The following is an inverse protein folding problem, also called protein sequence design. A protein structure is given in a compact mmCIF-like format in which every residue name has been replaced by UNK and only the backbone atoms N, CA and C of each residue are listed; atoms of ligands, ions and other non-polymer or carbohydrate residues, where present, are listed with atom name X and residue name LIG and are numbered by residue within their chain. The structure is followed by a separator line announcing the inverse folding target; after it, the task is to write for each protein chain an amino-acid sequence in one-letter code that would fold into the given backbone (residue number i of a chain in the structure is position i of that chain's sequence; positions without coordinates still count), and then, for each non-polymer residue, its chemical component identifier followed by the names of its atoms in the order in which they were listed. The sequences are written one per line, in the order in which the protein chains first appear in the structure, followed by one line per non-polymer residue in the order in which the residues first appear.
data_IF_484523881029
#
_entry.id   IF_484523881029
#
_cell.length_a   1.000
_cell.length_b   1.000
_cell.length_c   1.000
_cell.angle_alpha   90.00
_cell.angle_beta   90.00
_cell.angle_gamma   90.00
#
_symmetry.space_group_name_H-M   'P 1'
#
loop_
_entity.id
_entity.type
_entity.pdbx_description
1 polymer ?
#
# COMPACT_ATOMS: atom_id res chain seq x y z
N UNK A 1 -1.37 40.84 -4.37
CA UNK A 1 0.36 40.35 -4.02
C UNK A 1 0.21 39.83 -2.85
N UNK A 2 0.66 38.50 -2.72
CA UNK A 2 1.27 37.59 -1.24
C UNK A 2 -0.57 36.48 -1.35
N UNK A 3 0.00 35.45 -1.73
CA UNK A 3 1.26 34.65 -1.53
C UNK A 3 1.36 33.19 -2.59
N UNK A 4 2.82 33.86 -2.71
CA UNK A 4 3.41 32.37 -3.70
C UNK A 4 3.44 31.93 -2.71
N UNK A 5 3.08 30.56 -1.82
CA UNK A 5 2.74 29.57 -0.59
C UNK A 5 4.22 28.92 -1.18
N UNK A 6 5.18 28.76 -1.45
CA UNK A 6 6.33 27.81 -0.90
C UNK A 6 5.65 26.34 -1.64
N UNK A 7 5.40 26.33 -2.92
CA UNK A 7 6.04 25.33 -3.66
C UNK A 7 7.31 24.25 -3.22
N UNK A 8 8.29 24.93 -3.09
CA UNK A 8 9.95 24.64 -2.45
C UNK A 8 9.77 24.37 -1.00
N UNK A 9 8.63 24.30 -0.18
CA UNK A 9 8.56 24.34 1.61
C UNK A 9 7.73 22.79 1.19
N UNK A 10 6.83 22.37 0.29
CA UNK A 10 6.28 21.00 0.03
C UNK A 10 7.18 20.11 -0.58
N UNK A 11 8.02 20.71 -1.38
CA UNK A 11 8.85 20.24 -2.36
C UNK A 11 10.19 19.25 -1.03
N UNK A 12 10.63 20.20 -0.07
CA UNK A 12 11.47 20.03 0.87
C UNK A 12 10.78 19.13 1.91
N UNK A 13 9.72 18.96 2.57
CA UNK A 13 9.17 17.44 3.30
C UNK A 13 9.03 16.21 2.78
N UNK A 14 9.43 16.54 1.07
CA UNK A 14 9.15 14.98 0.71
C UNK A 14 10.85 14.13 1.06
N UNK A 15 11.66 14.96 0.98
CA UNK A 15 12.93 14.75 0.86
C UNK A 15 12.94 13.55 1.85
N UNK A 16 12.84 13.13 3.32
CA UNK A 16 12.99 12.24 3.75
C UNK A 16 12.42 10.93 3.31
N UNK A 17 11.57 11.37 2.57
CA UNK A 17 10.44 10.23 1.96
C UNK A 17 11.58 9.87 0.65
N UNK A 18 11.66 10.32 -0.20
CA UNK A 18 12.61 10.05 -1.12
C UNK A 18 13.73 9.44 -0.93
N UNK A 19 14.63 10.24 0.16
CA UNK A 19 16.02 9.37 0.86
C UNK A 19 15.98 8.20 1.51
N UNK A 20 14.41 7.86 1.51
CA UNK A 20 14.17 6.79 2.40
C UNK A 20 13.72 5.43 0.97
N UNK A 21 13.64 6.05 -0.46
CA UNK A 21 12.96 4.95 -0.91
C UNK A 21 14.24 5.12 -2.14
N UNK A 22 15.83 5.59 -2.08
CA UNK A 22 16.66 5.64 -2.80
C UNK A 22 17.76 4.40 -2.02
N UNK A 23 17.51 4.27 -0.46
CA UNK A 23 17.82 3.37 -0.07
C UNK A 23 18.37 1.62 -0.41
N UNK A 24 16.83 1.05 -0.81
CA UNK A 24 16.94 0.20 -1.31
C UNK A 24 18.08 -0.06 -2.80
N UNK A 25 18.15 1.29 -3.16
CA UNK A 25 18.96 0.90 -4.50
C UNK A 25 20.42 1.23 -4.24
N UNK A 26 20.69 2.40 -3.16
CA UNK A 26 22.36 2.08 -2.67
C UNK A 26 22.77 0.37 -1.93
N UNK A 27 21.37 0.37 -1.50
CA UNK A 27 21.63 -1.26 -0.56
C UNK A 27 22.18 -2.04 -2.17
N UNK A 28 21.93 -2.32 -3.49
CA UNK A 28 21.89 -3.03 -4.19
C UNK A 28 23.36 -2.52 -4.88
N UNK A 29 23.94 -1.51 -4.44
CA UNK A 29 25.03 -1.11 -5.77
C UNK A 29 26.00 -1.03 -4.75
N UNK A 30 26.05 -0.51 -3.52
CA UNK A 30 27.11 -0.65 -2.26
C UNK A 30 27.44 -1.49 -1.30
N UNK A 31 26.02 -2.49 -1.14
CA UNK A 31 25.46 -3.08 -0.05
C UNK A 31 25.75 -4.60 -0.41
N UNK A 32 25.53 -4.97 -1.51
CA UNK A 32 25.26 -6.20 -2.07
C UNK A 32 24.19 -6.90 -1.88
N UNK A 33 23.28 -6.01 -1.73
CA UNK A 33 21.87 -6.52 -1.44
C UNK A 33 20.98 -6.97 -2.30
N UNK A 34 20.49 -8.20 -2.12
CA UNK A 34 20.24 -9.26 -3.50
C UNK A 34 18.61 -8.33 -3.37
N UNK A 35 18.22 -8.22 -4.86
CA UNK A 35 16.87 -7.44 -5.19
C UNK A 35 16.07 -8.53 -4.63
N UNK A 36 15.83 -9.89 -4.12
CA UNK A 36 14.76 -10.72 -3.67
C UNK A 36 14.93 -9.85 -2.35
N UNK A 37 15.98 -9.68 -1.69
CA UNK A 37 15.58 -9.08 -0.21
C UNK A 37 15.08 -7.50 -0.39
N UNK A 38 15.27 -6.87 -0.85
CA UNK A 38 14.49 -5.09 -1.27
C UNK A 38 13.47 -5.59 -1.78
N UNK A 39 12.47 -6.58 -2.77
CA UNK A 39 11.29 -6.60 -2.78
C UNK A 39 10.39 -7.23 -1.56
N UNK A 40 11.44 -7.85 -0.83
CA UNK A 40 10.89 -8.52 0.16
C UNK A 40 10.47 -7.12 1.43
N UNK A 41 11.42 -6.30 1.13
CA UNK A 41 11.23 -5.23 2.33
C UNK A 41 9.79 -4.93 1.80
N UNK A 42 9.67 -4.33 0.65
CA UNK A 42 8.09 -3.58 0.41
C UNK A 42 7.38 -4.39 0.01
N UNK A 43 7.18 -5.86 0.05
CA UNK A 43 6.02 -7.26 0.38
C UNK A 43 6.02 -6.36 1.93
N UNK A 44 7.02 -6.64 2.59
CA UNK A 44 6.56 -6.67 3.78
C UNK A 44 5.80 -5.23 4.30
N UNK A 45 6.31 -4.56 3.73
CA UNK A 45 5.90 -2.65 3.97
C UNK A 45 4.32 -3.38 3.47
N UNK A 46 3.70 -3.50 2.49
CA UNK A 46 2.30 -3.98 2.05
C UNK A 46 2.24 -4.47 2.81
N UNK A 47 2.26 -5.48 3.37
CA UNK A 47 1.84 -6.79 4.27
C UNK A 47 1.17 -5.86 5.88
N UNK A 48 1.88 -5.29 6.09
CA UNK A 48 2.29 -4.60 7.71
C UNK A 48 1.12 -3.43 7.17
N UNK A 49 1.20 -2.51 6.19
CA UNK A 49 0.24 -1.70 6.32
C UNK A 49 -1.30 -2.09 5.92
N UNK A 50 -1.43 -3.33 5.39
CA UNK A 50 -2.60 -3.82 5.10
C UNK A 50 -3.08 -4.70 6.37
N UNK A 51 -2.14 -5.26 7.23
CA UNK A 51 -2.45 -5.76 8.70
C UNK A 51 -2.81 -4.56 10.08
N UNK A 52 -1.83 -3.23 9.42
CA UNK A 52 -2.78 -2.23 10.72
C UNK A 52 -3.99 -1.26 10.52
N UNK A 53 -4.31 -1.64 8.81
CA UNK A 53 -5.20 -0.77 8.71
C UNK A 53 -6.24 -1.58 8.95
N UNK A 54 -6.40 -2.75 8.35
CA UNK A 54 -7.59 -3.95 8.87
C UNK A 54 -7.74 -4.01 10.80
N UNK A 55 -6.68 -3.58 11.19
CA UNK A 55 -7.08 -3.32 12.64
C UNK A 55 -7.60 -2.32 12.97
N UNK A 56 -7.46 -0.87 12.45
CA UNK A 56 -7.90 0.36 12.21
C UNK A 56 -8.99 0.40 12.07
N UNK A 57 -9.82 -0.17 10.81
CA UNK A 57 -11.12 -0.54 10.46
C UNK A 57 -11.82 -1.38 11.54
N UNK A 58 -11.65 -1.67 12.10
CA UNK A 58 -12.71 -2.36 13.38
C UNK A 58 -13.00 -0.58 14.47
N UNK A 59 -12.07 -0.05 14.13
CA UNK A 59 -12.72 1.22 15.34
C UNK A 59 -13.54 2.44 14.52
N UNK A 60 -13.91 2.04 13.14
CA UNK A 60 -13.87 2.88 12.12
C UNK A 60 -15.91 3.19 12.54
N UNK A 61 -16.07 4.49 12.91
CA UNK A 61 -17.64 4.90 13.41
C UNK A 61 -18.59 5.12 12.41
N UNK A 62 -18.22 5.82 11.17
CA UNK A 62 -19.19 5.68 10.21
C UNK A 62 -19.59 4.62 9.53
N UNK A 63 -21.20 5.03 9.01
CA UNK A 63 -21.75 3.74 8.37
C UNK A 63 -21.44 3.38 6.76
N UNK A 64 -21.16 2.20 6.48
CA UNK A 64 -20.84 2.13 5.18
C UNK A 64 -21.67 2.39 4.09
N UNK A 65 -21.69 3.62 3.00
CA UNK A 65 -22.33 3.78 1.84
C UNK A 65 -21.50 3.74 0.87
N UNK A 66 -22.28 2.79 0.04
CA UNK A 66 -21.49 2.15 -1.25
C UNK A 66 -21.98 2.72 -2.76
N UNK A 67 -22.93 3.77 -2.74
CA UNK A 67 -23.40 4.24 -3.75
C UNK A 67 -22.35 5.07 -4.04
N UNK A 68 -22.60 5.37 -5.44
CA UNK A 68 -21.66 6.34 -6.26
C UNK A 68 -20.25 5.68 -5.89
N UNK A 69 -19.78 4.86 -5.77
CA UNK A 69 -17.67 4.36 -5.56
C UNK A 69 -17.82 3.73 -6.40
N UNK A 70 -16.27 4.31 -7.07
CA UNK A 70 -15.40 3.05 -8.02
C UNK A 70 -14.89 2.06 -7.53
N UNK A 71 -14.38 1.77 -6.44
CA UNK A 71 -13.84 0.58 -5.76
C UNK A 71 -15.02 0.02 -5.08
N UNK A 72 -14.93 -1.45 -5.16
CA UNK A 72 -15.93 -2.20 -4.37
C UNK A 72 -14.95 -3.31 -3.28
N UNK A 73 -14.77 -3.46 -2.10
CA UNK A 73 -13.73 -3.89 -1.50
C UNK A 73 -14.90 -5.35 -1.36
N UNK A 74 -13.87 -6.43 -1.28
CA UNK A 74 -14.03 -8.08 -1.08
C UNK A 74 -15.50 -7.96 -0.05
N UNK A 75 -16.17 -8.78 -0.22
CA UNK A 75 -17.50 -9.37 0.92
C UNK A 75 -18.62 -8.20 1.31
N UNK A 76 -18.45 -7.18 -0.12
CA UNK A 76 -19.08 -6.06 0.30
C UNK A 76 -19.84 -6.22 -1.28
N UNK A 77 -20.90 -6.19 -1.49
CA UNK A 77 -21.82 -5.76 -2.43
C UNK A 77 -23.45 -4.73 -2.45
N UNK A 78 -24.08 -4.39 -3.54
CA UNK A 78 -25.00 -3.78 -3.34
C UNK A 78 -26.31 -4.76 -3.19
N UNK A 79 -26.23 -6.00 -3.50
CA UNK A 79 -26.83 -7.19 -2.75
C UNK A 79 -26.90 -7.80 -1.63
N UNK A 80 -25.87 -8.02 -0.94
CA UNK A 80 -25.65 -8.43 -0.26
C UNK A 80 -25.46 -8.31 1.27
N UNK A 81 -25.58 -6.83 1.13
CA UNK A 81 -25.55 -5.84 2.06
C UNK A 81 -26.83 -4.69 2.04
N UNK A 82 -28.14 -5.12 1.71
CA UNK A 82 -29.64 -4.87 1.70
C UNK A 82 -29.67 -4.29 3.15
N UNK A 83 -29.80 -2.84 3.06
CA UNK A 83 -30.01 -1.68 3.52
C UNK A 83 -30.25 -1.84 5.11
N UNK A 84 -30.53 -2.55 5.97
CA UNK A 84 -30.42 -2.68 7.67
C UNK A 84 -29.04 -2.88 8.35
N UNK A 85 -28.09 -3.34 8.00
CA UNK A 85 -26.77 -3.72 8.29
C UNK A 85 -26.25 -2.23 9.05
N UNK A 86 -26.14 -1.44 7.59
CA UNK A 86 -25.07 -0.33 7.71
C UNK A 86 -26.07 0.80 8.44
N UNK A 87 -27.61 0.28 8.12
CA UNK A 87 -28.22 1.96 8.50
C UNK A 87 -28.72 1.78 10.22
N UNK A 88 -28.39 1.20 10.92
CA UNK A 88 -28.67 0.11 12.23
C UNK A 88 -27.93 1.24 12.75
N UNK A 89 -28.57 2.16 14.08
CA UNK A 89 -26.73 2.54 14.68
C UNK A 89 -26.49 1.90 15.64
N UNK A 90 -25.24 2.41 15.38
CA UNK A 90 -23.94 1.54 15.79
C UNK A 90 -23.80 0.92 16.42
N UNK A 91 -23.93 -0.39 17.33
CA UNK A 91 -23.46 -1.07 18.53
C UNK A 91 -22.39 -1.39 18.72
N UNK A 92 -21.90 -0.83 20.00
CA UNK A 92 -20.35 -0.74 20.17
C UNK A 92 -19.86 -1.10 21.20
N UNK A 93 -18.85 -2.00 20.99
CA UNK A 93 -18.26 -2.51 22.20
C UNK A 93 -17.02 -2.10 22.74
N UNK A 94 -17.64 -1.36 24.07
CA UNK A 94 -16.40 -0.47 24.86
C UNK A 94 -15.03 -1.73 24.78
N UNK A 95 -13.97 -1.38 24.52
CA UNK A 95 -12.68 -1.77 25.32
C UNK A 95 -12.27 -1.27 26.57
N UNK A 96 -11.78 -2.16 27.44
CA UNK A 96 -11.41 -1.33 28.95
C UNK A 96 -10.22 -0.43 28.27
N UNK A 97 -10.12 0.72 29.18
CA UNK A 97 -8.56 1.85 28.55
C UNK A 97 -8.99 2.79 27.51
N UNK A 98 -8.15 3.39 27.26
CA UNK A 98 -8.66 4.57 26.52
C UNK A 98 -8.63 4.82 24.99
N UNK A 99 -8.96 3.35 24.63
CA UNK A 99 -9.38 3.19 23.60
C UNK A 99 -10.47 3.29 23.33
N UNK A 100 -10.95 3.55 21.58
CA UNK A 100 -12.17 3.54 21.29
C UNK A 100 -12.87 2.82 21.06
N UNK A 101 -14.46 2.68 21.04
CA UNK A 101 -15.16 1.53 20.83
C UNK A 101 -15.06 0.36 19.37
N UNK A 102 -15.36 -0.79 19.71
CA UNK A 102 -15.01 -1.38 18.54
C UNK A 102 -16.44 -2.01 17.58
N UNK A 103 -16.46 -1.71 16.83
CA UNK A 103 -17.64 -1.90 16.04
C UNK A 103 -17.94 -3.15 15.26
N UNK A 104 -18.61 -4.35 15.67
CA UNK A 104 -18.79 -5.68 15.62
C UNK A 104 -18.96 -5.85 14.15
N UNK A 105 -19.88 -4.50 13.47
CA UNK A 105 -20.10 -5.06 12.15
C UNK A 105 -19.20 -4.92 10.87
N UNK A 106 -18.37 -4.57 11.58
CA UNK A 106 -16.99 -4.16 10.62
C UNK A 106 -16.01 -5.53 10.41
N UNK A 107 -16.52 -6.25 11.35
CA UNK A 107 -15.44 -7.37 11.77
C UNK A 107 -15.41 -8.27 10.36
N UNK A 108 -16.52 -8.51 9.77
CA UNK A 108 -17.18 -9.13 8.33
C UNK A 108 -16.56 -8.82 7.29
N UNK A 109 -16.45 -7.27 7.28
CA UNK A 109 -15.57 -6.12 6.14
C UNK A 109 -14.29 -7.09 6.10
N UNK A 110 -13.51 -6.67 7.49
CA UNK A 110 -12.54 -6.91 8.02
C UNK A 110 -11.54 -7.79 7.50
N UNK A 111 -12.56 -8.79 7.90
CA UNK A 111 -11.87 -10.32 7.67
C UNK A 111 -11.96 -10.59 6.46
N UNK A 112 -13.21 -10.05 5.98
CA UNK A 112 -13.10 -10.90 4.09
C UNK A 112 -11.51 -10.21 3.38
N UNK A 113 -11.62 -8.35 3.63
CA UNK A 113 -10.17 -7.96 3.20
C UNK A 113 -9.20 -8.14 3.46
N UNK A 114 -8.69 -8.93 4.98
CA UNK A 114 -7.39 -9.54 4.91
C UNK A 114 -6.95 -10.80 4.38
N UNK A 115 -8.14 -11.53 4.10
CA UNK A 115 -8.53 -12.83 3.64
C UNK A 115 -7.98 -12.95 2.18
N UNK A 116 -8.44 -11.55 1.52
CA UNK A 116 -8.53 -11.43 0.00
C UNK A 116 -7.24 -10.63 -0.31
N UNK A 117 -6.85 -9.71 0.47
CA UNK A 117 -5.78 -8.84 0.80
C UNK A 117 -4.55 -9.74 0.88
N UNK A 118 -3.99 -10.92 1.62
CA UNK A 118 -3.02 -11.70 2.10
C UNK A 118 -2.92 -12.82 1.38
N UNK A 119 -4.32 -13.16 0.46
CA UNK A 119 -4.54 -14.06 -0.51
C UNK A 119 -3.44 -13.58 -1.62
N UNK A 120 -4.05 -12.46 -2.21
CA UNK A 120 -3.31 -11.97 -3.11
C UNK A 120 -2.09 -11.66 -2.84
N UNK A 121 -0.92 -10.88 -1.17
CA UNK A 121 -0.05 -10.92 -1.47
C UNK A 121 0.98 -12.35 -1.26
N UNK A 122 0.19 -13.24 -1.33
CA UNK A 122 0.62 -14.54 -0.88
C UNK A 122 0.78 -15.31 -2.93
N UNK A 123 0.40 -14.40 -3.71
CA UNK A 123 0.21 -15.15 -5.55
C UNK A 123 1.89 -15.28 -6.05
N UNK A 124 2.39 -14.87 -5.03
CA UNK A 124 4.34 -14.82 -5.65
C UNK A 124 4.87 -15.85 -4.88
N UNK A 125 3.97 -16.46 -3.76
CA UNK A 125 4.56 -17.81 -2.96
C UNK A 125 3.90 -18.90 -3.89
N UNK A 126 2.56 -19.29 -4.35
CA UNK A 126 2.47 -20.28 -5.38
C UNK A 126 3.34 -20.82 -6.28
N UNK A 127 3.73 -21.63 -5.82
CA UNK A 127 4.92 -22.47 -7.18
C UNK A 127 6.34 -21.50 -6.82
N UNK A 128 6.58 -20.94 -5.82
CA UNK A 128 8.30 -20.53 -5.23
C UNK A 128 7.89 -20.49 -4.06
N UNK A 129 7.66 -21.45 -3.31
CA UNK A 129 7.63 -21.51 -1.59
C UNK A 129 8.99 -21.21 -1.38
N UNK A 130 10.00 -21.96 -1.82
CA UNK A 130 11.85 -21.85 -1.43
C UNK A 130 12.21 -20.32 -1.06
N UNK A 131 11.24 -19.33 -2.07
CA UNK A 131 11.59 -17.68 -1.77
C UNK A 131 11.73 -17.11 -0.17
N UNK A 132 10.51 -17.81 0.25
CA UNK A 132 10.56 -17.72 2.25
C UNK A 132 11.22 -18.01 2.96
N UNK A 133 12.49 -19.45 2.03
CA UNK A 133 13.65 -20.22 3.40
C UNK A 133 14.52 -18.73 3.01
N UNK A 134 14.87 -18.59 1.34
CA UNK A 134 16.10 -18.36 1.03
C UNK A 134 16.45 -16.45 1.33
N UNK A 135 15.05 -16.42 2.22
CA UNK A 135 15.18 -14.46 2.84
C UNK A 135 14.32 -14.60 4.34
N UNK A 136 14.45 -15.41 4.72
CA UNK A 136 14.56 -15.71 6.42
C UNK A 136 15.30 -15.37 6.78
N UNK A 137 15.80 -14.16 7.53
CA UNK A 137 16.98 -13.75 8.36
C UNK A 137 16.34 -13.24 9.84
N UNK A 138 16.94 -13.58 10.75
CA UNK A 138 16.40 -12.40 11.89
C UNK A 138 17.11 -11.17 11.80
N UNK A 139 17.48 -10.76 10.94
CA UNK A 139 17.60 -9.39 10.78
C UNK A 139 16.58 -8.39 9.64
N UNK A 140 15.95 -9.47 9.16
CA UNK A 140 14.79 -9.63 8.55
C UNK A 140 13.26 -8.97 9.20
N UNK A 141 13.19 -10.38 10.16
CA UNK A 141 12.09 -10.02 11.57
C UNK A 141 12.32 -9.25 12.11
N UNK A 142 13.74 -8.59 12.43
CA UNK A 142 13.65 -7.39 13.47
C UNK A 142 12.98 -5.90 12.47
N UNK A 143 13.47 -6.15 11.15
CA UNK A 143 13.12 -4.99 10.12
C UNK A 143 11.17 -5.22 10.12
N UNK A 144 10.59 -6.22 10.52
CA UNK A 144 9.21 -6.38 9.93
C UNK A 144 8.54 -6.00 11.09
N UNK A 145 9.42 -6.42 12.57
CA UNK A 145 8.84 -5.99 13.66
C UNK A 145 9.08 -4.37 14.08
N UNK A 146 9.92 -3.34 13.27
CA UNK A 146 10.24 -2.52 13.35
C UNK A 146 9.19 -1.33 12.35
N UNK A 147 8.80 -2.07 11.32
CA UNK A 147 7.81 -1.58 10.03
C UNK A 147 6.73 -1.70 11.42
N UNK A 148 6.31 -2.94 11.77
CA UNK A 148 4.88 -3.25 12.40
C UNK A 148 4.64 -2.01 13.72
N UNK A 149 6.08 -1.89 14.45
CA UNK A 149 5.97 -0.35 15.74
C UNK A 149 5.92 0.85 15.05
N UNK A 150 6.49 0.98 14.17
CA UNK A 150 6.38 2.21 13.17
C UNK A 150 4.77 2.81 12.84
N UNK A 151 4.35 1.80 11.95
CA UNK A 151 3.08 1.69 11.80
C UNK A 151 1.94 1.82 12.75
N UNK A 152 1.90 1.03 13.67
CA UNK A 152 0.96 1.05 14.83
C UNK A 152 1.21 2.62 15.47
N UNK A 153 2.78 3.04 15.41
CA UNK A 153 2.77 4.85 16.34
C UNK A 153 2.36 5.59 15.42
N UNK A 154 2.13 5.47 13.96
CA UNK A 154 1.92 6.06 12.93
C UNK A 154 0.19 6.10 13.73
N UNK A 155 -0.56 4.86 13.27
CA UNK A 155 -1.85 4.64 13.24
C UNK A 155 -2.24 5.14 15.01
N UNK A 156 -1.93 5.37 16.21
CA UNK A 156 -1.74 6.40 17.30
C UNK A 156 -1.92 7.65 17.24
N UNK A 157 -1.19 8.32 16.92
CA UNK A 157 -1.03 9.59 16.62
C UNK A 157 -1.88 9.81 15.55
N UNK A 158 -1.92 9.95 14.19
CA UNK A 158 -2.99 10.61 13.44
C UNK A 158 -4.43 9.90 13.29
N UNK A 159 -4.64 8.77 13.56
CA UNK A 159 -5.88 7.79 13.35
C UNK A 159 -6.88 8.19 14.52
N UNK A 160 -5.90 7.55 15.83
CA UNK A 160 -6.51 7.50 16.89
C UNK A 160 -6.52 8.91 17.43
N UNK A 161 -5.34 10.06 17.45
CA UNK A 161 -4.61 11.05 18.31
C UNK A 161 -5.81 12.12 17.39
N UNK A 162 -5.79 12.43 16.05
CA UNK A 162 -7.30 13.33 15.57
C UNK A 162 -8.34 12.38 15.20
N UNK A 163 -8.58 11.30 15.90
CA UNK A 163 -9.95 10.94 15.90
C UNK A 163 -10.54 10.88 14.75
N UNK A 164 -10.05 10.50 13.59
CA UNK A 164 -10.10 9.94 12.33
C UNK A 164 -11.19 8.90 12.11
N UNK A 165 -11.45 7.99 13.30
CA UNK A 165 -12.04 7.13 13.51
C UNK A 165 -13.30 7.12 13.68
N UNK A 166 -14.05 8.68 13.71
CA UNK A 166 -15.35 9.26 13.99
C UNK A 166 -15.85 9.56 12.71
N UNK A 167 -14.78 10.04 11.43
CA UNK A 167 -14.97 10.46 9.99
C UNK A 167 -15.22 9.61 9.58
N UNK A 168 -14.39 7.92 9.69
CA UNK A 168 -14.53 7.56 8.60
C UNK A 168 -14.74 6.19 8.95
N UNK A 169 -15.53 5.89 7.54
CA UNK A 169 -16.04 3.69 7.26
C UNK A 169 -15.03 3.06 7.45
N UNK A 170 -15.09 1.60 8.14
CA UNK A 170 -14.49 0.69 7.96
C UNK A 170 -14.17 0.25 6.33
N UNK A 171 -14.97 0.83 5.74
CA UNK A 171 -14.85 0.55 3.97
C UNK A 171 -13.61 1.80 3.36
N UNK A 172 -13.77 2.99 3.69
CA UNK A 172 -12.91 3.93 3.71
C UNK A 172 -11.56 4.08 3.78
N UNK A 173 -11.15 2.97 5.05
CA UNK A 173 -9.85 2.75 5.65
C UNK A 173 -9.18 1.65 5.02
N UNK A 174 -10.55 0.66 5.43
CA UNK A 174 -9.56 -0.58 4.06
C UNK A 174 -8.87 -0.31 2.52
N UNK A 175 -10.17 0.82 2.09
CA UNK A 175 -9.61 1.56 0.62
C UNK A 175 -8.36 1.83 0.32
N UNK A 176 -7.69 2.48 1.26
CA UNK A 176 -6.23 3.10 1.43
C UNK A 176 -5.40 2.27 1.15
N UNK A 177 -5.21 0.95 2.12
CA UNK A 177 -4.01 -0.09 1.54
C UNK A 177 -4.76 -1.45 0.23
N UNK A 178 -5.71 -1.12 0.19
CA UNK A 178 -6.45 -1.65 -1.14
C UNK A 178 -6.10 -1.37 -2.42
N UNK A 179 -6.37 0.46 -2.48
CA UNK A 179 -6.05 1.17 -3.58
C UNK A 179 -4.27 1.12 -3.53
N UNK A 180 -3.44 0.87 -2.57
CA UNK A 180 -1.86 0.78 -2.89
C UNK A 180 -1.55 -0.80 -3.13
N UNK A 181 -2.31 -1.92 -2.84
CA UNK A 181 -1.99 -3.03 -3.23
C UNK A 181 -2.79 -3.46 -4.74
N UNK A 182 -3.64 -2.93 -5.03
CA UNK A 182 -3.98 -2.85 -6.30
C UNK A 182 -3.38 -1.99 -7.72
N UNK A 183 -2.62 -0.79 -6.95
CA UNK A 183 -1.62 -0.01 -8.11
C UNK A 183 -0.39 -0.90 -7.74
N UNK A 184 0.14 -1.51 -7.05
CA UNK A 184 1.10 -2.38 -6.44
C UNK A 184 1.03 -3.29 -7.67
N UNK A 185 0.05 -4.41 -7.26
CA UNK A 185 -0.15 -5.27 -8.46
C UNK A 185 0.11 -5.16 -9.83
N UNK A 186 -0.69 -4.49 -10.26
CA UNK A 186 -1.33 -3.69 -11.98
C UNK A 186 0.81 -2.89 -11.92
N UNK A 187 1.57 -2.33 -11.40
CA UNK A 187 2.59 -1.92 -11.55
C UNK A 187 3.27 -3.29 -11.69
N UNK A 188 3.18 -4.26 -11.14
CA UNK A 188 4.10 -5.31 -10.92
C UNK A 188 4.15 -6.47 -12.37
N UNK A 189 2.61 -6.39 -12.49
CA UNK A 189 2.49 -7.01 -13.89
C UNK A 189 2.54 -6.64 -15.18
N UNK A 190 2.86 -4.95 -15.22
CA UNK A 190 3.07 -4.16 -16.38
C UNK A 190 4.38 -4.67 -16.34
N UNK A 191 5.36 -4.38 -15.25
CA UNK A 191 6.77 -4.34 -15.49
C UNK A 191 7.11 -5.86 -15.93
N UNK A 192 6.69 -6.77 -15.60
CA UNK A 192 6.63 -8.23 -15.71
C UNK A 192 6.83 -8.72 -16.92
N UNK A 193 5.30 -8.45 -17.23
CA UNK A 193 4.92 -8.33 -19.08
C UNK A 193 5.50 -7.26 -19.86
N UNK A 194 5.96 -6.03 -19.35
CA UNK A 194 7.15 -5.56 -20.16
C UNK A 194 8.36 -5.98 -20.21
N UNK A 195 9.00 -6.64 -19.22
CA UNK A 195 10.61 -7.33 -19.23
C UNK A 195 10.19 -8.84 -20.44
N UNK A 196 9.24 -9.86 -20.21
CA UNK A 196 8.74 -10.81 -21.21
C UNK A 196 8.93 -10.53 -22.44
N UNK A 197 7.98 -8.98 -23.12
CA UNK A 197 8.13 -8.64 -24.60
C UNK A 197 9.81 -7.99 -24.48
N UNK A 198 10.28 -7.90 -24.26
CA UNK A 198 11.50 -7.03 -24.35
C UNK A 198 12.14 -8.35 -24.60
N UNK A 199 12.33 -9.47 -23.77
CA UNK A 199 13.35 -10.87 -23.55
C UNK A 199 13.41 -11.27 -24.84
N UNK A 200 11.34 -11.33 -25.39
CA UNK A 200 11.11 -12.67 -26.40
C UNK A 200 11.76 -11.65 -28.09
N UNK A 201 12.00 -10.10 -27.54
CA UNK A 201 12.14 -9.16 -28.85
C UNK A 201 13.37 -9.15 -29.19
N UNK A 202 14.67 -9.51 -27.95
CA UNK A 202 15.85 -10.02 -28.00
C UNK A 202 16.17 -11.16 -28.49
N UNK A 203 15.62 -12.11 -28.33
CA UNK A 203 15.29 -13.76 -29.12
C UNK A 203 15.04 -13.23 -30.03
N UNK A 204 14.17 -12.84 -30.57
CA UNK A 204 14.01 -12.92 -32.36
C UNK A 204 14.62 -12.02 -33.14
N UNK A 205 15.52 -11.14 -32.21
CA UNK A 205 16.29 -10.01 -33.45
C UNK A 205 18.06 -10.56 -33.12
N UNK A 206 18.42 -11.47 -34.68
CA UNK A 206 19.31 -12.25 -35.23
C UNK A 206 20.24 -11.59 -35.53
N UNK A 207 20.24 -10.24 -34.63
CA UNK A 207 21.99 -9.78 -34.87
C UNK A 207 22.58 -9.40 -33.77
N UNK A 208 23.95 -10.25 -34.28
CA UNK A 208 25.07 -9.77 -33.30
C UNK A 208 25.79 -8.57 -32.42
N UNK A 209 24.51 -7.66 -32.47
CA UNK A 209 24.77 -6.62 -31.80
C UNK A 209 23.95 -6.64 -30.32
N UNK A 210 23.17 -7.61 -29.89
CA UNK A 210 21.93 -7.98 -29.14
C UNK A 210 22.89 -7.58 -27.84
N UNK A 211 22.93 -6.46 -27.17
CA UNK A 211 23.38 -5.90 -25.70
C UNK A 211 22.72 -7.02 -24.46
N UNK A 212 23.72 -7.96 -24.52
CA UNK A 212 22.90 -8.95 -23.12
C UNK A 212 23.62 -8.64 -22.08
N UNK A 213 22.51 -7.77 -21.42
CA UNK A 213 22.95 -7.31 -19.85
C UNK A 213 23.38 -8.49 -19.36
N UNK A 214 23.79 -7.84 -18.41
CA UNK A 214 24.77 -8.80 -17.11
C UNK A 214 23.68 -9.33 -16.20
N UNK A 215 23.49 -9.91 -15.82
CA UNK A 215 22.57 -10.48 -14.62
C UNK A 215 22.44 -9.32 -13.90
N UNK A 216 24.18 -8.89 -13.20
CA UNK A 216 23.73 -7.62 -12.01
C UNK A 216 23.05 -6.33 -13.02
N UNK A 217 23.16 -6.29 -13.81
CA UNK A 217 22.32 -4.72 -14.44
C UNK A 217 20.84 -4.74 -14.78
N UNK A 218 20.25 -6.12 -15.44
CA UNK A 218 19.01 -6.77 -15.31
C UNK A 218 18.85 -7.19 -13.86
N UNK A 219 18.91 -7.25 -12.59
CA UNK A 219 18.50 -6.72 -11.30
C UNK A 219 18.63 -5.34 -11.14
N UNK A 220 19.48 -4.94 -11.28
CA UNK A 220 19.33 -3.50 -11.01
C UNK A 220 18.73 -2.45 -11.69
N UNK A 221 18.22 -3.33 -12.87
CA UNK A 221 17.49 -2.67 -13.99
C UNK A 221 15.81 -2.86 -13.09
N UNK A 222 15.29 -3.86 -12.70
CA UNK A 222 14.09 -4.18 -11.87
C UNK A 222 13.96 -3.54 -10.87
N UNK A 223 15.11 -3.75 -9.45
CA UNK A 223 15.18 -2.53 -8.72
C UNK A 223 14.62 -1.73 -8.61
N UNK A 224 15.33 -0.79 -9.61
CA UNK A 224 15.46 0.80 -10.37
C UNK A 224 13.71 1.06 -10.63
N UNK A 225 13.37 0.29 -11.18
CA UNK A 225 11.98 0.37 -12.17
C UNK A 225 11.15 0.16 -10.72
N UNK A 226 11.21 -0.75 -9.82
CA UNK A 226 10.18 -1.22 -8.82
C UNK A 226 10.37 0.04 -7.52
N UNK A 227 11.58 0.43 -7.53
CA UNK A 227 11.98 2.04 -6.74
C UNK A 227 10.95 3.30 -7.25
N UNK A 228 11.42 3.76 -8.67
CA UNK A 228 10.61 4.71 -9.22
C UNK A 228 9.21 4.52 -9.03
N UNK A 229 8.87 3.21 -9.27
CA UNK A 229 7.35 3.04 -9.26
C UNK A 229 6.87 3.19 -7.76
N UNK A 230 7.49 2.77 -6.86
CA UNK A 230 6.81 3.16 -5.28
C UNK A 230 6.89 4.32 -4.73
N UNK A 231 8.42 5.02 -5.20
CA UNK A 231 8.32 6.44 -5.15
C UNK A 231 7.51 7.74 -5.54
N UNK A 232 6.76 6.91 -6.81
CA UNK A 232 5.85 7.69 -7.99
C UNK A 232 4.41 7.36 -7.07
N UNK A 233 4.51 6.49 -6.64
CA UNK A 233 3.24 6.52 -5.31
C UNK A 233 3.14 6.82 -3.77
N UNK A 234 4.32 7.07 -3.54
CA UNK A 234 4.61 8.10 -2.31
C UNK A 234 4.28 9.25 -2.54
N UNK A 235 4.99 9.98 -3.57
CA UNK A 235 4.93 11.60 -4.60
C UNK A 235 3.19 11.81 -4.97
N UNK A 236 2.64 10.95 -5.19
CA UNK A 236 1.17 11.20 -5.51
C UNK A 236 0.19 11.21 -4.52
N UNK A 237 0.48 10.44 -2.93
CA UNK A 237 0.16 10.48 -1.94
C UNK A 237 0.05 11.70 -1.43
N UNK A 238 1.54 12.43 -0.81
CA UNK A 238 2.27 13.15 -0.71
C UNK A 238 1.45 14.13 -1.22
N UNK A 239 1.16 14.62 -2.46
CA UNK A 239 0.93 15.21 -3.17
C UNK A 239 -1.30 15.36 -2.74
N UNK A 240 -1.81 14.39 -2.35
CA UNK A 240 -2.93 14.19 -2.19
C UNK A 240 -3.16 15.06 -0.49
N UNK A 241 -2.11 14.73 0.07
CA UNK A 241 -2.46 15.19 1.06
C UNK A 241 -1.76 17.18 1.61
N UNK A 242 -1.17 17.19 0.56
CA UNK A 242 -0.63 18.49 0.50
C UNK A 242 -0.79 19.37 -0.15
N UNK A 243 -1.79 19.34 -1.24
CA UNK A 243 -2.31 20.26 -2.25
C UNK A 243 -3.97 20.18 -2.13
N UNK A 244 -4.45 21.75 -2.46
CA UNK A 244 -5.59 21.95 -1.90
C UNK A 244 -6.95 21.48 -2.65
N UNK A 245 -5.91 21.57 -3.89
CA UNK A 245 -6.92 20.73 -4.89
C UNK A 245 -6.06 19.63 -5.65
N UNK A 246 -6.11 18.12 -5.13
CA UNK A 246 -5.19 17.04 -5.81
C UNK A 246 -6.37 16.63 -6.91
N UNK A 247 -5.16 16.34 -8.28
CA UNK A 247 -5.69 16.22 -9.70
C UNK A 247 -5.10 15.05 -10.12
N UNK A 248 -5.68 14.20 -10.62
CA UNK A 248 -5.14 13.23 -11.45
C UNK A 248 -5.17 11.76 -10.70
N UNK A 249 -3.73 11.68 -10.25
CA UNK A 249 -3.08 10.28 -10.23
C UNK A 249 -3.34 10.31 -8.23
N UNK A 250 -3.13 11.42 -8.05
CA UNK A 250 -3.05 11.80 -6.37
C UNK A 250 -4.51 12.04 -5.63
N UNK A 251 -5.61 11.78 -6.52
CA UNK A 251 -7.04 11.69 -6.22
C UNK A 251 -7.51 10.56 -5.83
N UNK A 252 -6.76 9.22 -6.73
CA UNK A 252 -7.08 7.83 -6.80
C UNK A 252 -6.18 7.44 -5.46
N UNK A 253 -5.60 7.83 -4.32
CA UNK A 253 -5.21 7.36 -3.04
C UNK A 253 -6.17 8.27 -2.07
N UNK A 254 -6.40 8.96 -2.34
CA UNK A 254 -7.31 9.43 -1.25
C UNK A 254 -9.23 8.44 -1.69
N UNK A 255 -9.56 8.51 -0.15
CA UNK A 255 -10.69 7.23 -0.01
C UNK A 255 -11.49 7.86 -0.46
N UNK A 256 -12.90 7.24 -1.02
CA UNK A 256 -13.40 7.98 -1.76
C UNK A 256 -14.75 8.75 -0.29
N UNK A 257 -15.28 9.61 -0.55
CA UNK A 257 -16.27 10.22 0.70
C UNK A 257 -17.62 10.28 -0.20
N UNK A 258 -18.86 9.26 -0.10
CA UNK A 258 -19.81 9.32 -0.88
C UNK A 258 -21.08 10.47 -0.67
N UNK A 259 -20.43 11.16 0.84
CA UNK A 259 -21.08 12.79 0.96
C UNK A 259 -20.20 13.84 1.02
N UNK A 260 -19.61 13.94 -0.32
CA UNK A 260 -19.29 14.83 -0.76
C UNK A 260 -19.73 14.99 -2.44
#
# INVERSE_FOLDING_TARGET
MSLRRNDGVGTLAFAPTLLSNLLPLVGVVALDWRVVEVLTIYWLELGTTFLVYGVAALFARRPVVLDGRNLHLPGVSRDTDRRGKWERDPSSVALPGPLPPVYPRNLRLVRMSLIWGFGFLALPLFGNWGLVGDVLSPALALTALAMVASHLDQLRREYFGEKQYEEMSAHMVLEIPGRLLFFAACYLALVGSAGIVLALFAVGVDDSNTVLLTAFEAELAVVTVVVFGMLFVEWSRFRAEHDPDPSGLATWFLPENPRE
#
